data_IF_627179111170
#
_entry.id   IF_627179111170
#
_cell.length_a   1.000
_cell.length_b   1.000
_cell.length_c   1.000
_cell.angle_alpha   90.00
_cell.angle_beta   90.00
_cell.angle_gamma   90.00
#
_symmetry.space_group_name_H-M   'P 1'
#
loop_
_entity.id
_entity.type
_entity.pdbx_description
1 polymer ?
#
# COMPACT_ATOMS: atom_id res chain seq x y z
N UNK A 1 -4.10 -16.35 -9.16
CA UNK A 1 -5.97 -16.47 -9.18
C UNK A 1 -6.68 -15.41 -8.77
N UNK A 2 -6.76 -14.90 -7.31
CA UNK A 2 -7.43 -14.21 -6.77
C UNK A 2 -6.84 -12.85 -7.63
N UNK A 3 -5.81 -12.17 -7.73
CA UNK A 3 -5.57 -11.09 -8.60
C UNK A 3 -6.31 -10.85 -10.12
N UNK A 4 -6.19 -11.97 -10.70
CA UNK A 4 -6.95 -12.20 -11.62
C UNK A 4 -8.34 -12.43 -11.74
N UNK A 5 -8.73 -12.62 -11.06
CA UNK A 5 -10.34 -12.66 -10.85
C UNK A 5 -11.18 -11.24 -10.66
N UNK A 6 -9.60 -10.26 -9.55
CA UNK A 6 -10.08 -9.53 -9.17
C UNK A 6 -10.18 -7.95 -10.13
N UNK A 7 -8.77 -8.58 -11.16
CA UNK A 7 -8.89 -7.29 -12.23
C UNK A 7 -10.02 -7.65 -13.29
N UNK A 8 -10.12 -9.13 -13.49
CA UNK A 8 -11.41 -9.43 -14.42
C UNK A 8 -12.82 -8.94 -14.08
N UNK A 9 -13.17 -8.93 -12.63
CA UNK A 9 -14.51 -8.18 -12.38
C UNK A 9 -14.10 -6.74 -12.13
N UNK A 10 -13.53 -5.96 -11.93
CA UNK A 10 -13.13 -4.68 -12.07
C UNK A 10 -14.07 -4.41 -13.17
N UNK A 11 -12.99 -4.85 -14.57
CA UNK A 11 -13.07 -4.69 -15.88
C UNK A 11 -14.96 -4.62 -16.25
N UNK A 12 -15.41 -5.72 -15.70
CA UNK A 12 -16.85 -6.00 -15.81
C UNK A 12 -17.79 -5.03 -15.00
N UNK A 13 -17.15 -4.46 -14.13
CA UNK A 13 -17.87 -3.11 -13.44
C UNK A 13 -18.99 -3.95 -12.00
N UNK A 14 -18.40 -5.43 -11.73
CA UNK A 14 -18.67 -6.00 -10.45
C UNK A 14 -18.90 -5.09 -9.39
N UNK A 15 -19.12 -4.88 -8.33
CA UNK A 15 -19.40 -4.33 -7.09
C UNK A 15 -17.94 -4.65 -6.00
N UNK A 16 -17.15 -3.89 -5.37
CA UNK A 16 -16.21 -4.43 -4.79
C UNK A 16 -16.57 -5.84 -3.72
N UNK A 17 -17.81 -5.46 -3.19
CA UNK A 17 -18.32 -6.04 -1.82
C UNK A 17 -18.70 -7.71 -2.68
N UNK A 18 -19.39 -7.98 -4.09
CA UNK A 18 -19.25 -9.01 -4.65
C UNK A 18 -17.93 -9.27 -5.28
N UNK A 19 -17.38 -8.80 -5.52
CA UNK A 19 -15.95 -9.58 -5.54
C UNK A 19 -15.03 -10.12 -4.48
N UNK A 20 -15.65 -9.69 -3.29
CA UNK A 20 -15.35 -10.44 -1.96
C UNK A 20 -16.06 -11.79 -1.87
N UNK A 21 -17.15 -11.59 -1.64
CA UNK A 21 -17.92 -12.60 -2.03
C UNK A 21 -17.47 -13.48 -3.12
N UNK A 22 -17.05 -13.38 -4.01
CA UNK A 22 -16.66 -14.53 -4.98
C UNK A 22 -14.84 -15.08 -4.36
N UNK A 23 -14.37 -14.39 -3.85
CA UNK A 23 -13.10 -14.19 -3.00
C UNK A 23 -13.30 -15.15 -2.19
N UNK A 24 -14.32 -15.20 -1.03
CA UNK A 24 -14.64 -16.23 -0.39
C UNK A 24 -14.83 -17.82 -0.28
N UNK A 25 -14.82 -18.11 -2.21
CA UNK A 25 -14.32 -19.86 -2.34
C UNK A 25 -13.23 -19.84 -2.40
N UNK A 26 -12.01 -19.07 -2.48
CA UNK A 26 -10.44 -19.09 -1.63
C UNK A 26 -10.66 -20.67 -0.61
N UNK A 27 -10.37 -21.60 -0.70
CA UNK A 27 -10.11 -22.64 0.34
C UNK A 27 -9.01 -21.60 1.48
N UNK A 28 -7.81 -20.78 1.06
CA UNK A 28 -7.06 -19.59 2.05
C UNK A 28 -8.18 -18.93 2.45
N UNK A 29 -9.09 -18.11 2.32
CA UNK A 29 -10.08 -16.87 2.45
C UNK A 29 -9.68 -16.37 4.04
N UNK A 30 -9.95 -17.17 4.95
CA UNK A 30 -9.29 -17.03 6.20
C UNK A 30 -7.71 -16.34 6.78
N UNK A 31 -7.00 -16.67 6.05
CA UNK A 31 -5.55 -16.55 5.37
C UNK A 31 -5.27 -15.34 4.12
N UNK A 32 -6.38 -15.02 3.84
CA UNK A 32 -6.58 -13.71 2.94
C UNK A 32 -6.45 -12.14 3.71
N UNK A 33 -6.10 -11.41 3.21
CA UNK A 33 -6.59 -9.86 2.98
C UNK A 33 -6.63 -9.21 1.36
N UNK A 34 -7.81 -8.49 1.87
CA UNK A 34 -7.83 -7.68 0.26
C UNK A 34 -8.71 -6.31 0.95
N UNK A 35 -8.22 -5.68 0.01
CA UNK A 35 -8.53 -4.12 -0.27
C UNK A 35 -8.83 -3.76 -1.61
N UNK A 36 -10.02 -3.44 -2.19
CA UNK A 36 -10.76 -2.99 -3.46
C UNK A 36 -10.84 -1.49 -3.77
N UNK A 37 -10.78 -1.09 -4.00
CA UNK A 37 -11.19 0.46 -4.28
C UNK A 37 -11.70 0.56 -6.14
N UNK A 38 -12.99 0.92 -6.50
CA UNK A 38 -12.71 1.26 -8.15
C UNK A 38 -12.87 2.78 -8.46
N UNK A 39 -13.01 3.16 -9.45
CA UNK A 39 -13.10 4.35 -10.40
C UNK A 39 -14.98 5.22 -10.22
N UNK A 40 -15.70 3.78 -9.12
CA UNK A 40 -16.87 4.27 -9.26
C UNK A 40 -17.01 5.05 -7.53
N UNK A 41 -15.84 4.59 -7.17
CA UNK A 41 -16.06 5.25 -5.32
C UNK A 41 -16.51 3.91 -4.39
N UNK A 42 -16.76 2.95 -5.54
CA UNK A 42 -17.02 1.35 -3.96
C UNK A 42 -15.36 1.08 -3.78
N UNK A 43 -16.21 0.61 -2.15
CA UNK A 43 -14.61 0.44 -1.86
C UNK A 43 -14.98 -0.90 -0.94
N UNK A 44 -14.59 -2.16 -0.86
CA UNK A 44 -14.92 -3.44 0.46
C UNK A 44 -13.37 -3.89 0.68
N UNK A 45 -13.27 -4.42 1.42
CA UNK A 45 -12.07 -5.37 2.19
C UNK A 45 -12.67 -6.42 2.87
N UNK A 46 -11.33 -6.90 2.92
CA UNK A 46 -11.68 -8.44 3.86
C UNK A 46 -10.51 -8.75 4.62
N UNK A 47 -10.66 -8.64 6.02
CA UNK A 47 -8.85 -8.87 6.62
C UNK A 47 -9.90 -10.60 7.61
N UNK A 48 -9.30 -11.59 6.75
CA UNK A 48 -9.18 -13.36 7.36
C UNK A 48 -8.84 -13.13 8.70
N UNK A 49 -9.33 -14.27 9.31
CA UNK A 49 -9.29 -14.69 11.12
C UNK A 49 -7.84 -15.35 11.16
N UNK A 50 -6.86 -15.97 10.06
CA UNK A 50 -6.00 -16.19 10.08
C UNK A 50 -5.04 -15.57 9.84
N UNK A 51 -4.99 -14.04 9.43
CA UNK A 51 -3.99 -13.23 9.04
C UNK A 51 -2.82 -12.87 10.39
N UNK A 52 -3.01 -13.16 11.29
CA UNK A 52 -2.38 -13.03 12.47
C UNK A 52 -2.49 -12.13 13.16
N UNK A 53 -2.38 -11.03 14.23
CA UNK A 53 -2.41 -10.21 14.93
C UNK A 53 -2.53 -9.01 13.79
N UNK A 54 -3.21 -7.96 14.71
CA UNK A 54 -3.40 -6.58 14.70
C UNK A 54 -3.44 -6.61 12.70
N UNK A 55 -4.68 -7.69 12.66
CA UNK A 55 -5.31 -7.70 10.69
C UNK A 55 -6.09 -6.90 10.46
N UNK A 56 -5.93 -5.27 10.34
CA UNK A 56 -7.42 -4.55 9.66
C UNK A 56 -7.31 -4.22 8.75
N UNK A 57 -8.24 -3.74 8.17
CA UNK A 57 -8.34 -3.02 6.71
C UNK A 57 -9.42 -1.78 7.20
N UNK A 58 -9.20 -0.78 6.55
CA UNK A 58 -10.05 0.50 6.64
C UNK A 58 -10.11 1.16 5.29
N UNK A 59 -11.44 1.06 4.53
CA UNK A 59 -11.62 1.41 3.32
C UNK A 59 -12.79 2.50 3.82
N UNK A 60 -12.74 3.89 3.35
CA UNK A 60 -12.84 5.31 3.23
C UNK A 60 -13.09 6.14 2.01
N UNK A 61 -13.30 7.69 2.63
CA UNK A 61 -13.19 8.41 1.34
C UNK A 61 -12.91 10.30 2.25
N UNK A 62 -12.48 10.83 1.32
CA UNK A 62 -12.44 11.84 1.82
C UNK A 62 -13.39 12.67 0.95
N UNK A 63 -14.50 13.30 1.63
CA UNK A 63 -15.93 13.23 0.82
C UNK A 63 -15.81 14.28 -0.31
N UNK A 64 -15.46 15.71 0.25
CA UNK A 64 -15.07 16.94 -0.38
C UNK A 64 -14.20 17.15 -1.25
N UNK A 65 -13.72 16.16 -1.79
CA UNK A 65 -12.28 15.95 -2.60
C UNK A 65 -12.41 14.78 -3.62
N UNK A 66 -13.56 14.25 -3.51
CA UNK A 66 -13.64 12.55 -4.27
C UNK A 66 -12.82 11.87 -4.19
N UNK A 67 -12.05 11.73 -3.08
CA UNK A 67 -11.30 10.98 -2.97
C UNK A 67 -11.73 9.90 -2.17
N UNK A 68 -11.72 8.30 -2.47
CA UNK A 68 -11.86 7.04 -1.97
C UNK A 68 -10.13 6.24 -1.81
N UNK A 69 -10.29 5.24 -1.03
CA UNK A 69 -9.21 5.19 -0.65
C UNK A 69 -9.25 3.19 0.09
N UNK A 70 -8.29 2.77 0.41
CA UNK A 70 -7.97 1.55 1.25
C UNK A 70 -7.00 1.16 1.72
N UNK A 71 -6.99 0.94 3.45
CA UNK A 71 -5.91 1.28 3.56
C UNK A 71 -5.62 -0.05 4.73
N UNK A 72 -4.50 -1.17 4.36
CA UNK A 72 -5.03 -2.35 5.13
C UNK A 72 -3.49 -3.03 5.96
N UNK A 73 -3.22 -3.87 6.81
CA UNK A 73 -2.11 -4.35 6.82
C UNK A 73 -2.68 -5.27 7.84
N UNK A 74 -1.62 -6.82 7.99
CA UNK A 74 -1.28 -7.83 8.92
C UNK A 74 -0.42 -7.80 9.23
N UNK A 75 0.00 -8.53 10.67
CA UNK A 75 1.41 -8.70 11.49
C UNK A 75 1.72 -7.46 11.81
N UNK A 76 1.28 -6.63 12.30
CA UNK A 76 0.98 -5.30 12.50
C UNK A 76 1.85 -5.76 14.37
N UNK A 77 2.36 -3.82 14.36
CA UNK A 77 3.05 -3.71 15.50
C UNK A 77 1.96 -3.59 16.60
N UNK A 78 0.88 -3.11 16.47
CA UNK A 78 -0.70 -2.94 16.89
C UNK A 78 -1.73 -2.33 15.75
N UNK A 79 -3.26 -1.97 16.05
CA UNK A 79 -4.25 -1.68 15.29
C UNK A 79 -3.50 -0.15 14.67
N UNK A 80 -3.18 0.83 15.54
CA UNK A 80 -2.75 1.98 15.30
C UNK A 80 -1.71 2.44 14.51
N UNK A 81 -1.30 1.23 13.92
CA UNK A 81 -0.59 1.59 12.53
C UNK A 81 -1.50 1.68 11.15
N UNK A 82 -2.88 0.91 11.33
CA UNK A 82 -3.49 1.56 10.35
C UNK A 82 -4.66 2.94 10.86
N UNK A 83 -4.90 2.69 11.94
CA UNK A 83 -5.22 4.01 12.58
C UNK A 83 -4.76 5.35 12.32
N UNK A 84 -3.53 5.73 12.16
CA UNK A 84 -2.79 6.67 11.91
C UNK A 84 -2.14 6.70 10.67
N UNK A 85 -1.80 5.62 9.61
CA UNK A 85 -2.24 5.71 8.49
C UNK A 85 -3.15 6.85 7.79
N UNK A 86 -4.67 6.30 8.25
CA UNK A 86 -5.70 6.20 8.10
C UNK A 86 -5.85 7.75 8.20
N UNK A 87 -5.65 8.59 9.29
CA UNK A 87 -5.20 9.75 10.00
C UNK A 87 -4.58 11.23 9.06
N UNK A 88 -3.39 10.05 8.82
CA UNK A 88 -2.06 11.05 7.89
C UNK A 88 -3.11 11.19 6.32
N UNK A 89 -3.26 9.89 5.78
CA UNK A 89 -3.96 10.27 4.68
C UNK A 89 -4.76 11.36 4.44
N UNK A 90 -5.82 11.46 5.07
CA UNK A 90 -6.68 12.16 5.37
C UNK A 90 -6.38 13.44 5.61
N UNK A 91 -5.65 13.61 6.53
CA UNK A 91 -5.19 14.92 7.19
C UNK A 91 -3.86 16.18 5.96
N UNK A 92 -3.03 15.07 5.44
CA UNK A 92 -2.49 15.68 3.99
C UNK A 92 -3.13 16.31 2.87
N UNK A 93 -2.45 17.28 2.53
CA UNK A 93 -3.07 18.17 1.37
C UNK A 93 -2.37 17.26 -0.13
N UNK A 94 -2.05 18.07 -0.95
CA UNK A 94 -1.48 17.82 -2.47
C UNK A 94 -2.10 16.69 -3.03
N UNK A 95 -1.40 16.13 -3.85
CA UNK A 95 -1.79 15.12 -4.43
C UNK A 95 -2.12 13.74 -3.66
N UNK A 96 -2.88 12.62 -4.66
CA UNK A 96 -3.07 11.26 -4.15
C UNK A 96 -1.64 10.30 -3.65
N UNK A 97 -0.56 10.91 -4.00
CA UNK A 97 0.80 9.91 -3.65
C UNK A 97 1.42 10.57 -2.52
N UNK A 98 0.55 11.87 -2.40
CA UNK A 98 1.30 13.02 -1.44
C UNK A 98 1.06 12.20 -0.19
N UNK A 99 -0.47 11.75 -0.03
CA UNK A 99 -1.23 11.34 1.27
C UNK A 99 -1.10 9.69 1.46
N UNK A 100 -0.55 9.29 0.10
CA UNK A 100 -0.32 7.51 0.20
C UNK A 100 1.22 7.68 1.11
N UNK A 101 2.24 8.78 0.90
CA UNK A 101 3.38 8.95 1.51
C UNK A 101 2.61 9.08 2.35
N UNK A 102 2.30 10.06 3.05
CA UNK A 102 2.48 10.30 4.52
C UNK A 102 1.53 9.48 5.51
N UNK A 103 0.62 8.53 4.70
CA UNK A 103 0.15 7.39 5.42
C UNK A 103 1.06 6.42 5.75
N UNK A 104 2.18 6.08 5.00
CA UNK A 104 3.15 5.31 4.66
C UNK A 104 4.66 5.12 5.87
N UNK A 105 4.58 6.80 5.72
CA UNK A 105 5.45 7.59 7.12
C UNK A 105 5.13 7.70 8.13
N UNK A 106 3.59 7.50 8.84
CA UNK A 106 3.07 7.32 9.86
C UNK A 106 2.25 5.93 10.00
N UNK A 107 2.25 4.94 9.15
CA UNK A 107 2.23 3.84 9.40
C UNK A 107 3.75 3.04 9.70
N UNK A 108 5.13 3.57 9.32
CA UNK A 108 6.31 3.47 9.97
C UNK A 108 6.89 3.58 11.42
N UNK A 109 6.03 5.17 11.47
CA UNK A 109 6.53 5.64 13.11
C UNK A 109 5.59 4.91 13.92
N UNK A 110 4.76 4.52 13.77
CA UNK A 110 3.69 2.98 14.41
C UNK A 110 4.25 1.45 14.90
N UNK A 111 5.86 1.62 13.95
CA UNK A 111 6.07 0.06 13.97
C UNK A 111 6.06 -0.88 12.85
N UNK A 112 4.72 0.20 11.76
CA UNK A 112 4.42 -0.99 10.65
C UNK A 112 4.58 -2.67 10.71
N UNK A 113 5.12 -3.44 10.11
CA UNK A 113 5.08 -4.78 10.74
C UNK A 113 6.11 -5.64 11.58
N UNK A 114 5.81 -6.03 12.53
CA UNK A 114 6.29 -6.29 13.48
C UNK A 114 7.30 -7.37 13.07
N UNK A 115 7.19 -8.21 12.16
CA UNK A 115 8.76 -9.02 11.61
C UNK A 115 9.75 -8.73 11.27
N UNK A 116 9.86 -6.94 11.03
CA UNK A 116 10.94 -6.80 10.13
C UNK A 116 11.49 -6.06 11.56
N UNK A 117 12.78 -6.09 10.73
CA UNK A 117 13.70 -5.27 12.51
C UNK A 117 15.21 -4.74 11.74
N UNK A 118 15.96 -3.97 12.17
CA UNK A 118 17.05 -3.74 11.50
C UNK A 118 18.21 -5.32 11.64
N UNK A 119 17.63 -6.18 12.41
CA UNK A 119 18.43 -7.63 12.40
C UNK A 119 17.95 -8.54 11.28
N UNK A 120 17.03 -8.14 10.86
CA UNK A 120 16.28 -9.29 10.38
C UNK A 120 16.86 -9.27 9.02
N UNK A 121 17.51 -10.37 8.63
CA UNK A 121 18.03 -10.64 7.14
C UNK A 121 17.23 -10.17 5.62
N UNK A 122 17.43 -9.46 4.77
CA UNK A 122 18.91 -9.37 4.84
C UNK A 122 19.23 -7.65 5.96
N UNK A 123 20.61 -7.85 6.09
CA UNK A 123 21.23 -6.93 6.53
C UNK A 123 21.94 -5.63 5.55
N UNK A 124 21.52 -4.84 5.45
CA UNK A 124 21.84 -3.67 4.38
C UNK A 124 23.41 -2.98 4.92
N UNK A 125 24.25 -2.53 3.97
CA UNK A 125 24.96 -1.76 4.47
C UNK A 125 24.77 -0.06 4.40
N UNK A 126 23.65 0.00 4.88
CA UNK A 126 23.09 1.68 5.01
C UNK A 126 22.64 1.39 6.25
N UNK A 127 22.54 2.96 6.60
CA UNK A 127 22.00 3.66 8.17
C UNK A 127 20.32 2.74 8.81
N UNK A 128 20.28 2.18 9.54
CA UNK A 128 19.43 1.71 9.89
C UNK A 128 18.50 2.22 11.77
N UNK A 129 17.45 2.99 11.69
CA UNK A 129 17.05 3.57 12.71
C UNK A 129 15.25 3.36 12.96
N UNK A 130 15.27 1.77 12.85
CA UNK A 130 13.91 1.10 12.98
C UNK A 130 13.82 0.79 11.44
N UNK A 131 13.07 -0.85 11.07
CA UNK A 131 12.35 -0.99 9.87
C UNK A 131 11.16 -1.62 9.99
N UNK A 132 10.39 -0.98 9.04
CA UNK A 132 9.20 -1.76 9.40
C UNK A 132 8.72 -2.82 7.74
N UNK A 133 9.35 -2.53 7.43
CA UNK A 133 9.27 -3.59 5.65
C UNK A 133 10.76 -3.75 5.34
N UNK A 134 10.28 -5.13 4.16
CA UNK A 134 11.73 -5.39 3.51
C UNK A 134 11.47 -4.53 2.04
N UNK A 135 10.62 -4.33 1.60
CA UNK A 135 10.15 -3.26 0.39
C UNK A 135 9.02 -2.31 0.70
N UNK A 136 9.29 -1.26 -0.02
CA UNK A 136 8.34 -0.33 0.04
C UNK A 136 7.91 0.18 -1.53
N UNK A 137 7.34 0.61 -2.30
CA UNK A 137 7.02 1.34 -3.54
C UNK A 137 5.73 1.79 -3.27
N UNK A 138 5.97 3.07 -4.66
CA UNK A 138 4.78 3.94 -4.65
C UNK A 138 4.59 3.83 -6.38
N UNK A 139 3.20 3.78 -6.83
CA UNK A 139 3.02 3.74 -8.08
C UNK A 139 2.08 4.59 -8.34
N UNK A 140 1.86 5.79 -9.66
CA UNK A 140 0.70 6.53 -9.76
C UNK A 140 -0.16 6.25 -11.21
N UNK A 141 -0.71 5.81 -11.66
CA UNK A 141 -1.47 5.45 -12.82
C UNK A 141 -2.65 6.83 -13.06
N UNK A 142 -2.18 7.35 -14.25
CA UNK A 142 -3.10 8.67 -14.87
C UNK A 142 -4.74 8.28 -15.93
N UNK A 143 -5.26 8.72 -15.73
CA UNK A 143 -6.46 8.30 -16.84
C UNK A 143 -6.18 7.79 -17.88
N UNK A 144 -4.95 8.09 -18.67
CA UNK A 144 -4.81 8.43 -20.19
C UNK A 144 -3.22 7.42 -19.94
N UNK A 145 -3.04 6.65 -19.24
CA UNK A 145 -2.09 5.61 -19.00
C UNK A 145 -2.85 4.27 -19.58
N UNK A 146 -1.40 3.62 -19.87
CA UNK A 146 -1.73 2.21 -20.93
C UNK A 146 -2.04 1.53 -19.90
N UNK A 147 -2.94 0.45 -20.29
CA UNK A 147 -2.80 -0.87 -19.66
C UNK A 147 -1.85 -1.70 -20.19
N UNK A 148 -1.00 -2.74 -19.60
CA UNK A 148 -0.12 -3.48 -20.19
C UNK A 148 -0.79 -5.23 -20.16
N UNK A 149 -0.08 -5.94 -20.31
CA UNK A 149 -0.78 -7.29 -21.05
C UNK A 149 -1.75 -8.33 -19.78
N UNK A 150 -1.26 -7.89 -18.29
CA UNK A 150 -1.55 -8.30 -17.25
C UNK A 150 -2.27 -7.37 -16.36
N UNK A 151 -2.15 -7.67 -15.05
CA UNK A 151 -3.03 -6.80 -13.94
C UNK A 151 -2.23 -5.51 -13.27
N UNK A 152 -0.78 -5.88 -13.52
CA UNK A 152 -0.13 -5.15 -13.32
C UNK A 152 1.22 -4.62 -13.43
N UNK A 153 1.54 -4.37 -14.96
CA UNK A 153 1.96 -4.29 -16.29
C UNK A 153 1.85 -2.49 -16.93
N UNK A 154 1.01 -1.60 -16.80
CA UNK A 154 0.72 -1.00 -17.21
C UNK A 154 1.40 0.35 -17.37
N UNK A 155 1.76 1.40 -17.98
CA UNK A 155 2.13 2.94 -17.71
C UNK A 155 1.62 3.07 -16.49
N UNK A 156 3.09 3.85 -16.09
CA UNK A 156 2.77 4.62 -14.38
C UNK A 156 3.26 6.02 -14.90
N UNK A 157 2.43 7.10 -14.46
CA UNK A 157 3.51 8.20 -14.75
C UNK A 157 3.94 8.41 -13.40
N UNK A 158 4.45 8.02 -12.04
CA UNK A 158 5.22 7.50 -11.19
C UNK A 158 5.36 6.16 -10.50
N UNK A 159 6.80 5.33 -11.21
CA UNK A 159 7.06 4.45 -9.96
C UNK A 159 8.35 4.69 -9.58
N UNK A 160 8.69 4.63 -7.72
CA UNK A 160 9.42 4.26 -7.33
C UNK A 160 8.89 3.05 -6.52
N UNK A 161 10.31 2.45 -6.51
CA UNK A 161 10.46 0.88 -5.81
C UNK A 161 11.75 0.62 -5.24
N UNK A 162 11.93 0.54 -3.54
CA UNK A 162 12.45 0.63 -2.66
C UNK A 162 12.24 -0.89 -2.25
N UNK A 163 13.80 -1.61 -2.57
CA UNK A 163 14.16 -2.65 -2.59
C UNK A 163 15.49 -3.19 -1.95
N UNK A 164 15.82 -3.84 -0.72
CA UNK A 164 16.73 -4.49 -0.31
C UNK A 164 18.26 -4.94 -1.24
N UNK A 165 17.87 -5.10 -2.73
CA UNK A 165 18.75 -4.98 -3.75
C UNK A 165 18.91 -3.71 -4.65
N UNK A 166 18.12 -2.61 -4.25
CA UNK A 166 18.26 -1.26 -4.75
C UNK A 166 18.57 -0.10 -3.89
N UNK A 167 19.06 -0.42 -2.39
CA UNK A 167 19.09 0.13 -1.21
C UNK A 167 20.56 0.78 -1.35
N UNK A 168 21.09 2.11 -1.40
CA UNK A 168 22.46 2.96 -1.75
C UNK A 168 22.71 2.93 0.19
N UNK A 169 24.17 2.59 -0.10
CA UNK A 169 24.90 2.87 1.71
C UNK A 169 24.74 4.71 1.50
N UNK A 170 24.19 5.55 1.11
CA UNK A 170 23.94 6.86 1.39
C UNK A 170 22.15 6.95 2.03
N UNK A 171 21.55 5.96 1.59
CA UNK A 171 19.98 5.96 1.86
C UNK A 171 19.83 5.35 3.31
N UNK A 172 18.64 4.70 3.37
CA UNK A 172 18.07 4.44 4.78
C UNK A 172 17.72 2.70 4.56
N UNK A 173 17.91 2.00 5.34
CA UNK A 173 17.74 0.55 5.38
C UNK A 173 16.40 0.09 6.04
N UNK A 174 15.27 1.12 6.22
CA UNK A 174 14.18 0.90 6.00
C UNK A 174 13.64 1.31 4.79
N UNK A 175 12.65 1.04 3.85
CA UNK A 175 12.76 1.31 2.60
C UNK A 175 11.58 2.27 2.63
N UNK A 176 10.72 2.67 3.76
CA UNK A 176 9.69 3.65 3.46
C UNK A 176 10.32 4.98 3.60
N UNK A 177 11.50 4.44 4.58
CA UNK A 177 12.45 6.18 4.55
C UNK A 177 12.96 6.63 3.43
N UNK A 178 13.76 5.54 3.14
CA UNK A 178 14.61 5.56 1.74
C UNK A 178 13.46 6.56 0.45
N UNK A 179 12.40 5.24 0.73
CA UNK A 179 11.10 5.78 -0.51
C UNK A 179 10.83 7.30 -0.19
N UNK A 180 10.49 7.76 1.02
CA UNK A 180 10.32 8.95 1.12
C UNK A 180 11.50 9.93 0.36
N UNK A 181 12.52 9.56 0.78
CA UNK A 181 14.16 10.77 0.04
C UNK A 181 13.89 10.53 -0.95
N UNK A 182 13.50 8.94 -1.99
CA UNK A 182 13.74 9.37 -3.28
C UNK A 182 12.09 9.72 -4.22
N UNK A 183 11.08 9.95 -3.05
CA UNK A 183 9.44 10.68 -3.26
C UNK A 183 10.22 12.01 -3.34
N UNK A 184 11.11 12.69 -2.30
CA UNK A 184 10.87 14.05 -2.05
C UNK A 184 11.54 14.99 -3.69
N UNK A 185 12.74 13.83 -4.08
CA UNK A 185 13.93 14.00 -5.51
C UNK A 185 13.36 13.92 -6.67
N UNK A 186 12.10 13.63 -6.72
CA UNK A 186 10.89 13.16 -8.06
C UNK A 186 10.37 14.50 -8.13
N UNK A 187 9.72 14.60 -6.79
CA UNK A 187 8.75 16.20 -6.49
C UNK A 187 9.76 17.73 -6.63
N UNK A 188 10.68 17.65 -6.44
CA UNK A 188 11.75 18.55 -6.57
C UNK A 188 11.90 18.73 -8.05
N UNK A 189 11.87 17.61 -8.84
CA UNK A 189 12.25 17.44 -10.29
C UNK A 189 11.02 17.75 -11.09
N UNK A 190 10.14 17.99 -10.50
CA UNK A 190 9.19 18.79 -11.01
C UNK A 190 7.32 17.87 -11.00
N UNK A 191 8.06 16.79 -10.40
CA UNK A 191 6.60 15.72 -10.38
C UNK A 191 6.41 15.10 -12.41
#
# INVERSE_FOLDING_TARGET
>A
ENQRLIYRELKAGTPPDEIIDMLSEDPRFAGRQFGIVDLQGRCAGHSGSGNGDASLHVADSVPDQGIHFSIQGNILASDDVVHTAVAAFKSEGGTMADRVMAAMEAADAEGGDRRCTCESEPVLEAPCEGKTSHVAYILVADPDDTEGESFNDGEYSLFIDVTDENIQPGENANPVRTLRMRYDRWKAGGG
#
